data_IF_844918732863
#
_entry.id   IF_844918732863
#
_cell.length_a   1.000
_cell.length_b   1.000
_cell.length_c   1.000
_cell.angle_alpha   90.00
_cell.angle_beta   90.00
_cell.angle_gamma   90.00
#
_symmetry.space_group_name_H-M   'P 1'
#
loop_
_entity.id
_entity.type
_entity.pdbx_description
1 polymer ?
#
# COMPACT_ATOMS: atom_id res chain seq x y z
N UNK A 1 -8.56 -13.44 -8.48
CA UNK A 1 -7.90 -12.82 -7.92
C UNK A 1 -7.73 -12.35 -6.32
N UNK A 2 -6.55 -13.21 -5.90
CA UNK A 2 -7.26 -13.15 -4.38
C UNK A 2 -7.00 -11.89 -3.39
N UNK A 3 -8.19 -11.00 -3.53
CA UNK A 3 -8.21 -9.85 -3.34
C UNK A 3 -8.30 -9.95 -1.77
N UNK A 4 -9.23 -10.85 -1.10
CA UNK A 4 -9.42 -11.36 -0.01
C UNK A 4 -8.08 -11.36 1.04
N UNK A 5 -7.27 -12.06 0.52
CA UNK A 5 -5.76 -12.16 0.92
C UNK A 5 -5.47 -10.71 1.15
N UNK A 6 -5.11 -10.21 0.06
CA UNK A 6 -4.84 -8.85 0.23
C UNK A 6 -5.15 -7.73 1.36
N UNK A 7 -6.41 -7.91 1.43
CA UNK A 7 -7.32 -6.97 2.54
C UNK A 7 -6.98 -7.45 3.87
N UNK A 8 -7.03 -9.26 4.37
CA UNK A 8 -6.72 -9.32 5.14
C UNK A 8 -5.18 -9.17 5.49
N UNK A 9 -4.03 -8.95 5.42
CA UNK A 9 -2.56 -8.53 5.60
C UNK A 9 -2.53 -7.22 5.14
N UNK A 10 -3.65 -6.72 4.84
CA UNK A 10 -3.29 -5.01 4.93
C UNK A 10 -3.43 -4.40 6.18
N UNK A 11 -5.24 -4.93 6.26
CA UNK A 11 -5.71 -5.16 7.94
C UNK A 11 -4.78 -5.01 9.05
N UNK A 12 -4.26 -6.56 8.79
CA UNK A 12 -3.37 -6.49 10.11
C UNK A 12 -1.85 -5.99 9.84
N UNK A 13 -1.52 -5.52 8.89
CA UNK A 13 -0.59 -4.30 8.91
C UNK A 13 -1.07 -2.87 9.33
N UNK A 14 -2.08 -2.60 9.52
CA UNK A 14 -2.65 -1.58 9.62
C UNK A 14 -2.53 -1.31 11.44
N UNK A 15 -3.26 -2.76 12.07
CA UNK A 15 -3.20 -2.74 13.56
C UNK A 15 -2.15 -3.15 13.73
N UNK A 16 -1.34 -4.16 13.23
CA UNK A 16 0.36 -4.12 13.81
C UNK A 16 1.21 -3.17 14.22
N UNK A 17 1.01 -1.87 13.00
CA UNK A 17 1.64 -0.55 13.15
C UNK A 17 0.59 0.55 13.54
N UNK A 18 -0.65 0.38 14.35
CA UNK A 18 -1.05 0.94 14.90
C UNK A 18 -2.17 2.68 14.14
N UNK A 19 -2.20 2.08 12.66
CA UNK A 19 -2.37 3.32 12.09
C UNK A 19 -4.04 3.08 12.15
N UNK A 20 -4.58 4.74 12.90
CA UNK A 20 -5.97 4.71 13.06
C UNK A 20 -6.40 5.53 11.67
N UNK A 21 -5.19 6.58 11.29
CA UNK A 21 -6.02 7.27 10.08
C UNK A 21 -4.92 7.65 9.10
N UNK A 22 -5.21 8.05 7.69
CA UNK A 22 -4.23 8.23 6.93
C UNK A 22 -3.30 9.66 6.95
N UNK A 23 -2.40 9.96 6.49
CA UNK A 23 -1.77 8.95 5.43
C UNK A 23 -1.39 7.78 6.15
N UNK A 24 -0.86 6.39 5.65
CA UNK A 24 -0.38 5.74 5.81
C UNK A 24 1.70 5.41 5.95
N UNK A 25 1.66 5.33 7.13
CA UNK A 25 3.48 5.73 7.32
C UNK A 25 4.22 4.97 6.24
N UNK A 26 4.02 4.72 4.89
CA UNK A 26 4.85 3.61 4.30
C UNK A 26 6.47 3.51 4.72
N UNK A 27 7.37 4.92 4.68
CA UNK A 27 8.61 5.66 4.64
C UNK A 27 8.85 4.91 5.83
N UNK A 28 8.14 5.17 7.41
CA UNK A 28 8.29 4.68 8.27
C UNK A 28 8.00 2.80 8.50
N UNK A 29 7.30 2.54 8.11
CA UNK A 29 7.18 0.94 8.13
C UNK A 29 8.26 0.21 7.30
N UNK A 30 8.58 0.77 6.04
CA UNK A 30 9.98 0.35 5.23
C UNK A 30 11.56 0.68 6.31
N UNK A 31 11.58 1.47 7.06
CA UNK A 31 12.68 1.91 7.93
C UNK A 31 12.54 0.74 8.85
N UNK A 32 11.57 0.92 10.00
CA UNK A 32 11.36 0.22 10.90
C UNK A 32 10.51 -0.88 10.81
N UNK A 33 10.72 -2.07 10.55
CA UNK A 33 10.17 -3.13 10.29
C UNK A 33 9.73 -4.30 11.76
N UNK A 34 8.69 -4.61 12.25
CA UNK A 34 8.52 -5.09 13.49
C UNK A 34 9.26 -6.44 12.95
N UNK A 35 9.97 -7.15 14.42
CA UNK A 35 10.35 -8.05 14.96
C UNK A 35 9.60 -9.14 13.70
N UNK A 36 11.09 -10.11 12.85
CA UNK A 36 10.36 -11.53 11.72
C UNK A 36 9.76 -10.81 10.42
N UNK A 37 9.56 -9.84 10.24
CA UNK A 37 9.10 -8.76 8.67
C UNK A 37 10.27 -8.50 8.03
N UNK A 38 10.40 -7.81 7.28
CA UNK A 38 11.89 -7.90 6.38
C UNK A 38 12.36 -6.88 6.88
N UNK A 39 13.94 -6.56 6.13
CA UNK A 39 15.20 -6.07 6.35
C UNK A 39 14.90 -4.36 6.48
N UNK A 40 15.60 -4.04 7.29
CA UNK A 40 15.34 -2.31 7.42
C UNK A 40 15.77 -1.90 6.20
N UNK A 41 14.97 -1.15 5.29
CA UNK A 41 15.50 -0.24 3.90
C UNK A 41 15.44 1.42 4.35
N UNK A 42 16.96 1.57 3.75
CA UNK A 42 17.63 2.90 3.61
C UNK A 42 16.62 3.65 2.35
N UNK A 43 15.57 4.40 2.64
CA UNK A 43 15.08 5.12 1.89
C UNK A 43 15.81 6.38 0.95
N UNK A 44 16.27 6.80 1.82
CA UNK A 44 17.32 7.90 1.19
C UNK A 44 18.41 7.37 0.17
N UNK A 45 18.59 5.75 -0.06
CA UNK A 45 19.56 5.27 -1.50
C UNK A 45 18.45 5.14 -2.77
N UNK A 46 16.81 5.05 -2.04
CA UNK A 46 16.07 5.08 -3.16
C UNK A 46 15.51 6.37 -3.85
N UNK A 47 15.91 7.52 -3.13
CA UNK A 47 15.32 8.57 -3.74
C UNK A 47 15.91 8.92 -4.56
N UNK A 48 17.51 8.86 -4.99
CA UNK A 48 18.26 9.49 -6.33
C UNK A 48 17.41 9.10 -7.26
N UNK A 49 16.54 8.14 -7.72
CA UNK A 49 16.02 7.79 -9.29
C UNK A 49 14.44 8.32 -9.05
N UNK A 50 14.12 9.34 -8.61
CA UNK A 50 12.77 10.24 -8.76
C UNK A 50 12.73 11.14 -8.72
N UNK A 51 13.52 11.95 -9.42
CA UNK A 51 13.34 13.33 -10.27
C UNK A 51 12.60 13.31 -11.64
N UNK A 52 11.39 12.98 -11.10
CA UNK A 52 10.36 13.53 -12.52
C UNK A 52 9.02 13.84 -11.31
N UNK A 53 8.95 15.76 -11.57
CA UNK A 53 8.02 15.32 -10.39
C UNK A 53 6.75 16.17 -11.32
N UNK A 54 6.18 15.16 -12.23
CA UNK A 54 4.74 15.97 -11.93
C UNK A 54 3.54 15.47 -11.21
N UNK A 55 3.79 14.45 -10.53
CA UNK A 55 2.81 14.48 -9.68
C UNK A 55 3.83 14.58 -8.36
N UNK A 56 3.21 15.11 -6.80
CA UNK A 56 4.03 15.08 -5.56
C UNK A 56 3.71 13.34 -4.83
N UNK A 57 2.90 13.39 -5.20
CA UNK A 57 2.62 11.45 -4.55
C UNK A 57 3.35 10.51 -5.33
N UNK A 58 3.74 10.57 -6.19
CA UNK A 58 4.24 9.87 -7.01
C UNK A 58 5.73 9.10 -5.84
N UNK A 59 6.23 9.57 -5.92
CA UNK A 59 7.52 8.74 -4.78
C UNK A 59 6.99 8.44 -3.37
N UNK A 60 5.90 8.83 -3.16
CA UNK A 60 5.15 7.39 -1.86
C UNK A 60 4.88 6.10 -2.55
N UNK A 61 3.97 6.68 -3.31
CA UNK A 61 3.38 4.88 -4.32
C UNK A 61 4.40 4.51 -4.60
N UNK A 62 6.15 4.66 -4.82
CA UNK A 62 6.94 3.95 -5.57
C UNK A 62 7.19 3.07 -4.03
N UNK A 63 7.72 3.93 -2.86
CA UNK A 63 8.19 3.24 -1.97
C UNK A 63 7.19 2.41 -1.20
N UNK A 64 5.47 2.90 -1.73
CA UNK A 64 4.54 1.27 -1.25
C UNK A 64 4.80 0.26 -2.22
N UNK A 65 5.31 0.71 -3.45
CA UNK A 65 5.54 -0.93 -4.16
C UNK A 65 6.56 -1.23 -3.93
N UNK A 66 7.63 -0.85 -2.91
CA UNK A 66 8.46 -1.50 -2.80
C UNK A 66 8.73 -2.37 -1.24
N UNK A 67 7.87 -1.46 -0.44
CA UNK A 67 7.24 -2.43 0.88
C UNK A 67 6.27 -3.43 -0.02
N UNK A 68 5.70 -3.66 -0.89
CA UNK A 68 4.30 -4.40 -0.97
C UNK A 68 5.44 -5.67 -1.71
N UNK A 69 6.40 -5.69 -2.65
CA UNK A 69 7.12 -6.36 -2.59
C UNK A 69 8.48 -7.29 -1.40
N UNK A 70 8.72 -6.29 -0.58
CA UNK A 70 9.74 -6.93 0.92
C UNK A 70 8.95 -7.68 1.73
N UNK A 71 7.24 -6.93 1.66
CA UNK A 71 6.30 -8.18 2.10
C UNK A 71 6.30 -9.21 1.35
N UNK A 72 6.29 -9.42 0.39
CA UNK A 72 6.12 -10.96 -0.40
C UNK A 72 7.07 -11.58 -0.39
N UNK A 73 7.91 -11.19 0.27
CA UNK A 73 9.17 -11.89 -0.08
C UNK A 73 9.98 -12.16 1.24
N UNK A 74 9.36 -11.83 2.98
CA UNK A 74 9.68 -11.47 3.69
C UNK A 74 9.57 -12.85 4.13
N UNK A 75 9.43 -13.92 5.10
CA UNK A 75 9.21 -14.97 6.17
C UNK A 75 7.63 -14.72 6.47
N UNK A 76 7.45 -13.87 7.21
CA UNK A 76 6.34 -13.34 7.75
C UNK A 76 5.14 -13.22 6.59
N UNK A 77 5.50 -12.46 5.35
CA UNK A 77 4.23 -12.21 4.45
C UNK A 77 4.06 -13.39 3.08
N UNK A 78 5.28 -14.88 3.37
CA UNK A 78 5.58 -16.00 2.82
C UNK A 78 4.34 -16.84 4.14
N UNK A 79 4.41 -16.47 4.94
CA UNK A 79 3.49 -17.48 6.41
C UNK A 79 2.02 -16.99 5.76
N UNK A 80 1.48 -16.00 5.62
CA UNK A 80 0.43 -15.54 4.99
C UNK A 80 -0.06 -15.75 3.53
N UNK A 81 1.27 -16.32 2.94
CA UNK A 81 0.57 -17.14 1.37
C UNK A 81 0.95 -15.96 0.38
N UNK A 82 1.80 -14.99 0.66
CA UNK A 82 2.48 -14.22 -0.58
C UNK A 82 3.26 -14.27 -1.60
N UNK A 83 3.89 -15.66 -1.34
CA UNK A 83 5.03 -16.58 -2.44
C UNK A 83 5.09 -16.73 -3.70
N UNK A 84 3.39 -16.90 -3.50
CA UNK A 84 3.09 -17.13 -5.51
C UNK A 84 2.91 -15.58 -5.88
N UNK A 85 2.94 -14.57 -5.34
CA UNK A 85 2.89 -13.26 -5.79
C UNK A 85 3.53 -12.68 -6.06
N UNK A 86 5.14 -12.76 -5.53
CA UNK A 86 6.05 -12.29 -5.79
C UNK A 86 6.93 -11.81 -6.85
N UNK A 87 6.32 -12.08 -8.19
CA UNK A 87 7.08 -11.61 -9.53
C UNK A 87 5.76 -11.41 -10.14
N UNK A 88 4.24 -11.06 -9.44
CA UNK A 88 3.26 -10.66 -10.09
C UNK A 88 2.99 -8.81 -9.67
N UNK A 89 3.33 -8.53 -11.06
CA UNK A 89 3.30 -6.61 -10.69
C UNK A 89 1.74 -6.68 -10.81
N UNK A 90 1.10 -7.45 -10.93
CA UNK A 90 -0.98 -7.09 -10.81
C UNK A 90 -1.02 -7.10 -9.66
N UNK A 91 -0.74 -8.28 -8.79
CA UNK A 91 -1.14 -8.30 -7.37
C UNK A 91 -0.43 -7.16 -6.51
N UNK A 92 1.32 -7.37 -6.82
CA UNK A 92 1.97 -6.36 -6.03
C UNK A 92 1.44 -4.90 -6.13
N UNK A 93 1.05 -4.60 -7.06
CA UNK A 93 0.39 -3.32 -7.57
C UNK A 93 -0.93 -2.89 -6.38
N UNK A 94 -1.90 -3.82 -6.34
CA UNK A 94 -3.09 -3.95 -6.04
C UNK A 94 -2.58 -3.60 -4.43
N UNK A 95 -1.37 -4.66 -3.78
CA UNK A 95 -1.16 -4.92 -2.51
C UNK A 95 -0.45 -3.32 -1.97
N UNK A 96 0.06 -2.68 -3.03
CA UNK A 96 0.68 -1.05 -2.46
C UNK A 96 -0.67 -0.53 -2.35
N UNK A 97 -1.45 -0.33 -3.52
CA UNK A 97 -2.56 0.56 -3.39
C UNK A 97 -3.63 -0.24 -1.89
N UNK A 98 -3.60 -0.86 -1.68
CA UNK A 98 -4.28 -1.57 -0.44
C UNK A 98 -3.50 -0.85 1.26
N UNK A 99 -1.85 -1.03 1.10
CA UNK A 99 -1.61 -0.74 1.84
C UNK A 99 -1.65 0.90 2.24
N UNK A 100 -1.71 1.67 1.00
CA UNK A 100 -1.64 3.23 1.12
C UNK A 100 -3.02 3.74 1.25
N UNK A 101 -4.15 2.79 0.94
CA UNK A 101 -5.73 3.46 1.03
C UNK A 101 -6.20 2.01 1.67
N UNK A 102 -5.93 1.68 3.14
CA UNK A 102 -7.02 0.39 3.06
C UNK A 102 -8.37 0.21 3.16
N UNK A 103 -8.81 -0.73 2.77
CA UNK A 103 -10.50 -0.63 2.66
C UNK A 103 -11.14 -0.51 3.52
N UNK A 104 -10.55 -0.59 5.10
CA UNK A 104 -11.84 -0.35 6.16
C UNK A 104 -11.35 1.60 6.34
N UNK A 105 -10.77 2.53 5.95
CA UNK A 105 -10.26 3.43 5.81
C UNK A 105 -11.48 3.99 4.77
N UNK A 106 -10.94 3.31 3.60
CA UNK A 106 -12.02 4.14 2.57
C UNK A 106 -13.46 3.89 2.73
N UNK A 107 -13.76 2.81 3.52
CA UNK A 107 -15.14 2.69 3.64
C UNK A 107 -15.82 3.60 4.94
N UNK A 108 -14.56 4.41 5.67
CA UNK A 108 -15.00 5.21 6.62
C UNK A 108 -15.68 6.35 5.72
N UNK A 109 -15.03 7.13 4.69
CA UNK A 109 -15.35 7.84 3.94
C UNK A 109 -16.64 7.99 3.59
N UNK A 110 -17.35 9.20 2.75
CA UNK A 110 -18.77 9.22 2.58
C UNK A 110 -18.59 9.00 1.12
N UNK A 111 -19.91 8.32 0.76
CA UNK A 111 -19.67 8.03 -0.52
C UNK A 111 -19.31 9.28 -1.50
N UNK A 112 -19.78 10.56 -0.95
CA UNK A 112 -19.46 11.51 -1.62
C UNK A 112 -17.74 11.92 -2.04
N UNK A 113 -16.81 11.71 -1.04
CA UNK A 113 -15.70 11.52 -0.52
C UNK A 113 -14.93 10.16 -1.55
N UNK A 114 -15.30 9.25 -1.97
CA UNK A 114 -15.33 8.14 -2.69
C UNK A 114 -14.89 8.43 -4.12
N UNK A 115 -14.34 9.77 -4.37
CA UNK A 115 -14.19 9.72 -5.67
C UNK A 115 -11.98 10.26 -6.02
N UNK A 116 -11.57 9.76 -6.96
CA UNK A 116 -10.53 10.01 -7.09
C UNK A 116 -9.65 11.38 -6.61
N UNK A 117 -10.23 12.07 -6.88
CA UNK A 117 -9.56 13.46 -6.27
C UNK A 117 -9.41 13.41 -4.96
N UNK A 118 -10.41 13.53 -4.23
CA UNK A 118 -10.88 13.37 -2.64
C UNK A 118 -9.91 12.37 -1.88
N UNK A 119 -9.54 10.96 -2.85
CA UNK A 119 -9.18 10.13 -1.93
C UNK A 119 -7.57 10.85 -2.09
N UNK A 120 -7.02 11.33 -3.55
CA UNK A 120 -5.82 11.50 -3.85
C UNK A 120 -5.20 12.67 -2.64
N UNK A 121 -5.73 13.41 -2.33
CA UNK A 121 -5.71 14.47 -0.98
C UNK A 121 -5.53 13.92 0.27
N UNK A 122 -6.73 13.04 0.80
CA UNK A 122 -6.95 12.33 2.04
C UNK A 122 -5.62 11.16 2.14
N UNK A 123 -5.36 10.37 1.10
CA UNK A 123 -4.31 9.50 1.14
C UNK A 123 -3.09 9.58 0.62
N UNK A 124 -3.00 11.13 0.28
CA UNK A 124 -1.80 11.16 -0.60
C UNK A 124 -0.99 10.24 -1.40
N UNK A 125 -1.97 9.80 -2.60
CA UNK A 125 -1.79 9.32 -3.78
C UNK A 125 -1.65 9.82 -4.97
N UNK A 126 -1.30 9.45 -5.74
CA UNK A 126 -1.88 9.68 -7.54
C UNK A 126 -3.44 9.37 -7.36
N UNK A 127 -4.25 10.33 -7.79
CA UNK A 127 -5.72 10.15 -7.94
C UNK A 127 -5.61 8.99 -9.40
N UNK A 128 -4.76 8.67 -10.16
CA UNK A 128 -5.09 7.30 -11.05
C UNK A 128 -4.78 6.60 -10.68
N UNK A 129 -3.96 6.03 -8.89
CA UNK A 129 -3.96 5.30 -7.98
C UNK A 129 -5.26 4.69 -6.73
N UNK A 130 -5.83 6.03 -6.47
CA UNK A 130 -6.93 5.46 -6.09
C UNK A 130 -7.97 5.84 -6.71
N UNK A 131 -8.34 6.03 -8.29
CA UNK A 131 -9.09 5.22 -9.04
C UNK A 131 -9.07 3.82 -9.04
N UNK A 132 -7.96 3.07 -9.64
CA UNK A 132 -7.63 1.64 -9.38
C UNK A 132 -8.08 1.26 -8.22
N UNK A 133 -7.88 1.99 -7.13
CA UNK A 133 -8.33 1.30 -5.51
C UNK A 133 -9.94 1.11 -5.74
N UNK A 134 -10.66 2.34 -6.28
CA UNK A 134 -12.32 2.33 -6.42
C UNK A 134 -12.82 1.16 -7.16
N UNK A 135 -12.14 0.98 -8.04
CA UNK A 135 -12.18 -0.48 -9.24
C UNK A 135 -12.20 -1.56 -8.89
N UNK A 136 -11.02 -1.71 -7.76
CA UNK A 136 -10.97 -2.75 -7.30
C UNK A 136 -11.84 -3.59 -5.86
N UNK A 137 -12.04 -2.06 -5.42
CA UNK A 137 -13.17 -2.50 -4.23
C UNK A 137 -14.33 -2.75 -5.17
N UNK A 138 -14.60 -2.42 -5.86
CA UNK A 138 -15.89 -2.29 -6.23
C UNK A 138 -16.25 -3.95 -6.92
N UNK A 139 -15.07 -4.60 -6.98
CA UNK A 139 -14.73 -5.88 -7.55
C UNK A 139 -14.80 -6.94 -6.74
N UNK A 140 -14.96 -6.78 -5.40
CA UNK A 140 -14.82 -7.09 -4.64
C UNK A 140 -16.38 -7.77 -3.77
N UNK A 141 -17.30 -6.91 -4.74
CA UNK A 141 -18.78 -6.97 -4.20
C UNK A 141 -19.47 -8.08 -5.43
#
# INVERSE_FOLDING_TARGET
MDFVLLEKITAELIELYKVDMPPVPIEFMLQYPLPGMWDEIDVSLVSGSFMILDNPYRPRMSLARLLAKEIATCNWGIERGLLPFQNDKQILGSLARALTMPLQMVQALSLAARIPEMMSDYFEVPAKDAKRRLEEIGSYA
#
